data_IF_711923933389
#
_entry.id   IF_711923933389
#
_cell.length_a   1.000
_cell.length_b   1.000
_cell.length_c   1.000
_cell.angle_alpha   90.00
_cell.angle_beta   90.00
_cell.angle_gamma   90.00
#
_symmetry.space_group_name_H-M   'P 1'
#
loop_
_entity.id
_entity.type
_entity.pdbx_description
1 polymer ?
#
# COMPACT_ATOMS: atom_id res chain seq x y z
N UNK A 1 10.79 30.07 15.52
CA UNK A 1 10.47 28.86 16.36
C UNK A 1 8.70 29.20 15.32
N UNK A 2 8.67 28.51 14.61
CA UNK A 2 6.98 27.32 15.22
C UNK A 2 6.61 26.96 14.10
N UNK A 3 7.42 25.91 13.39
CA UNK A 3 7.34 25.55 12.25
C UNK A 3 7.23 24.05 12.97
N UNK A 4 7.63 23.97 13.76
CA UNK A 4 7.42 22.40 14.68
C UNK A 4 6.06 22.30 15.63
N UNK A 5 5.76 23.49 15.93
CA UNK A 5 4.46 23.49 16.92
C UNK A 5 3.28 23.15 15.54
N UNK A 6 3.35 23.94 14.64
CA UNK A 6 2.68 23.70 13.28
C UNK A 6 2.26 22.51 13.20
N UNK A 7 3.47 21.46 12.89
CA UNK A 7 3.57 20.06 12.20
C UNK A 7 3.14 19.37 13.29
N UNK A 8 2.99 19.54 14.82
CA UNK A 8 2.33 18.77 15.52
C UNK A 8 0.86 18.83 15.93
N UNK A 9 0.69 20.20 15.44
CA UNK A 9 -0.68 20.05 15.54
C UNK A 9 -1.42 19.68 14.38
N UNK A 10 -0.95 20.00 13.05
CA UNK A 10 -1.30 19.44 11.93
C UNK A 10 -1.38 17.84 11.76
N UNK A 11 -0.10 17.13 12.73
CA UNK A 11 0.00 15.97 12.52
C UNK A 11 -1.62 15.65 13.81
N UNK A 12 -1.72 16.11 14.74
CA UNK A 12 -3.16 15.85 15.65
C UNK A 12 -4.36 16.13 14.76
N UNK A 13 -4.33 16.97 14.18
CA UNK A 13 -5.76 17.60 13.13
C UNK A 13 -5.89 16.32 11.88
N UNK A 14 -5.42 15.96 10.98
CA UNK A 14 -5.18 14.50 10.79
C UNK A 14 -5.37 13.46 11.16
N UNK A 15 -4.79 12.89 11.65
CA UNK A 15 -5.17 11.74 12.58
C UNK A 15 -6.45 11.47 13.89
N UNK A 16 -6.36 12.25 14.71
CA UNK A 16 -7.61 12.41 15.12
C UNK A 16 -8.63 12.33 15.37
N UNK A 17 -9.32 13.05 13.88
CA UNK A 17 -10.49 11.88 13.37
C UNK A 17 -10.22 10.50 13.32
N UNK A 18 -9.69 9.93 12.67
CA UNK A 18 -9.13 8.42 12.31
C UNK A 18 -9.03 7.62 13.41
N UNK A 19 -8.69 8.35 14.61
CA UNK A 19 -8.74 7.40 16.02
C UNK A 19 -9.66 7.47 16.88
N UNK A 20 -10.65 8.81 16.71
CA UNK A 20 -12.16 9.00 17.08
C UNK A 20 -12.98 7.88 16.29
N UNK A 21 -12.61 7.83 14.93
CA UNK A 21 -13.60 6.68 13.95
C UNK A 21 -13.40 4.89 14.19
N UNK A 22 -12.11 5.04 14.51
CA UNK A 22 -11.79 3.42 15.09
C UNK A 22 -12.44 3.19 16.25
N UNK A 23 -12.03 3.89 17.16
CA UNK A 23 -12.38 3.73 18.74
C UNK A 23 -13.62 3.47 18.70
N UNK A 24 -15.03 4.56 18.07
CA UNK A 24 -16.43 4.63 17.70
C UNK A 24 -16.67 3.61 16.86
N UNK A 25 -15.85 3.42 15.92
CA UNK A 25 -16.35 1.81 15.05
C UNK A 25 -16.18 0.37 15.61
N UNK A 26 -15.14 0.01 16.71
CA UNK A 26 -14.92 -1.01 17.57
C UNK A 26 -16.16 -1.59 18.04
N UNK A 27 -16.69 -1.13 19.10
CA UNK A 27 -18.09 -1.23 19.34
C UNK A 27 -19.26 -1.59 18.54
N UNK A 28 -19.66 -0.86 17.67
CA UNK A 28 -20.04 -0.88 16.68
C UNK A 28 -20.09 -1.95 15.60
N UNK A 29 -18.66 -2.63 14.96
CA UNK A 29 -18.34 -3.33 14.27
C UNK A 29 -18.85 -4.64 14.35
N UNK A 30 -19.02 -4.99 15.68
CA UNK A 30 -19.76 -6.65 16.26
C UNK A 30 -21.18 -6.77 16.07
N UNK A 31 -22.10 -5.73 16.20
CA UNK A 31 -23.62 -5.78 15.60
C UNK A 31 -23.19 -5.30 14.08
N UNK A 32 -22.28 -4.45 13.35
CA UNK A 32 -22.44 -4.79 11.98
C UNK A 32 -22.00 -5.47 11.30
N UNK A 33 -21.00 -6.49 11.86
CA UNK A 33 -20.62 -7.49 11.11
C UNK A 33 -22.04 -8.33 11.40
N UNK A 34 -22.66 -8.64 12.10
CA UNK A 34 -23.86 -9.73 12.54
C UNK A 34 -24.86 -9.80 11.06
N UNK A 35 -24.95 -8.63 10.42
CA UNK A 35 -26.06 -8.20 9.27
C UNK A 35 -25.49 -8.74 7.96
N UNK A 36 -26.00 -9.82 7.29
CA UNK A 36 -26.38 -10.51 6.15
C UNK A 36 -25.65 -9.32 4.88
N UNK A 37 -25.95 -8.16 4.58
CA UNK A 37 -26.12 -7.14 3.88
C UNK A 37 -24.77 -6.62 4.06
N UNK A 38 -23.68 -6.86 5.15
CA UNK A 38 -22.35 -5.57 5.38
C UNK A 38 -21.69 -6.81 4.66
N UNK A 39 -21.91 -8.59 5.40
CA UNK A 39 -20.57 -8.96 4.69
C UNK A 39 -20.54 -8.60 3.11
N UNK A 40 -21.72 -8.49 2.17
CA UNK A 40 -21.19 -8.78 0.69
C UNK A 40 -20.83 -7.17 0.75
N UNK A 41 -21.08 -6.13 1.25
CA UNK A 41 -20.62 -5.03 1.22
C UNK A 41 -19.12 -5.22 1.14
N UNK A 42 -18.49 -5.71 2.60
CA UNK A 42 -16.83 -5.52 2.97
C UNK A 42 -16.63 -6.69 2.01
N UNK A 43 -16.93 -7.48 1.26
CA UNK A 43 -16.00 -8.50 0.20
C UNK A 43 -16.62 -7.24 -1.32
N UNK A 44 -17.11 -6.56 -1.13
CA UNK A 44 -17.25 -5.26 -2.57
C UNK A 44 -16.03 -4.24 -2.16
N UNK A 45 -16.06 -4.03 -0.95
CA UNK A 45 -15.11 -3.48 0.01
C UNK A 45 -13.68 -3.71 -0.93
N UNK A 46 -13.04 -4.98 -0.87
CA UNK A 46 -12.18 -5.56 -0.85
C UNK A 46 -11.89 -5.90 -1.56
N UNK A 47 -12.61 -5.91 -2.72
CA UNK A 47 -12.88 -6.19 -4.69
C UNK A 47 -12.25 -4.87 -5.14
N UNK A 48 -13.46 -3.70 -4.61
CA UNK A 48 -12.64 -2.35 -4.82
C UNK A 48 -10.78 -2.20 -4.57
N UNK A 49 -10.75 -2.31 -3.61
CA UNK A 49 -9.45 -1.87 -2.96
C UNK A 49 -8.37 -2.27 -3.64
N UNK A 50 -8.61 -3.71 -4.16
CA UNK A 50 -7.66 -4.83 -4.95
C UNK A 50 -7.53 -4.12 -6.23
N UNK A 51 -8.93 -3.79 -7.14
CA UNK A 51 -8.81 -3.16 -7.84
C UNK A 51 -8.19 -1.92 -8.22
N UNK A 52 -8.23 -0.98 -7.20
CA UNK A 52 -7.53 0.00 -7.35
C UNK A 52 -6.41 -0.28 -7.23
N UNK A 53 -5.87 -0.83 -6.08
CA UNK A 53 -3.89 -1.28 -6.18
C UNK A 53 -3.47 -1.94 -8.04
N UNK A 54 -4.15 -2.90 -8.31
CA UNK A 54 -4.24 -3.13 -9.68
C UNK A 54 -3.59 -2.30 -10.66
N UNK A 55 -4.85 -1.50 -11.05
CA UNK A 55 -5.20 -0.19 -11.53
C UNK A 55 -4.17 1.23 -11.38
N UNK A 56 -3.45 0.98 -9.96
CA UNK A 56 -2.22 1.65 -9.97
C UNK A 56 -0.86 1.32 -9.97
N UNK A 57 -0.97 -0.58 -10.23
CA UNK A 57 0.29 -0.98 -10.91
C UNK A 57 0.53 -1.15 -11.89
N UNK A 58 -1.24 -0.98 -12.61
CA UNK A 58 -0.68 -0.72 -14.29
C UNK A 58 0.00 1.34 -14.83
N UNK A 59 -0.90 2.21 -14.50
CA UNK A 59 -0.76 3.23 -13.93
C UNK A 59 -0.60 4.16 -13.03
N UNK A 60 0.79 4.65 -12.36
CA UNK A 60 1.60 5.01 -12.72
C UNK A 60 2.98 3.89 -13.03
N UNK A 61 3.13 2.96 -12.22
CA UNK A 61 3.92 1.90 -11.37
C UNK A 61 4.62 1.51 -12.40
N UNK A 62 3.80 0.69 -13.68
CA UNK A 62 4.54 -0.06 -14.65
C UNK A 62 5.06 0.79 -15.50
N UNK A 63 3.89 1.90 -16.13
CA UNK A 63 4.32 2.64 -16.80
C UNK A 63 5.61 3.89 -17.08
N UNK A 64 5.48 3.79 -15.54
CA UNK A 64 6.81 4.99 -14.76
C UNK A 64 8.50 4.12 -14.95
N UNK A 65 8.05 3.11 -14.75
CA UNK A 65 9.00 1.94 -14.22
C UNK A 65 9.87 1.42 -15.16
N UNK A 66 9.11 0.97 -16.15
CA UNK A 66 9.39 -0.60 -17.18
C UNK A 66 9.54 0.59 -18.39
N UNK A 67 10.33 1.25 -19.35
CA UNK A 67 10.80 1.80 -20.45
C UNK A 67 11.63 1.34 -20.87
N UNK A 68 13.12 0.14 -21.22
CA UNK A 68 13.61 -0.72 -21.52
C UNK A 68 13.64 -2.57 -21.09
N UNK A 69 13.94 -3.11 -21.81
CA UNK A 69 14.05 -4.34 -21.88
C UNK A 69 15.06 -5.24 -20.54
N UNK A 70 16.02 -4.30 -20.08
CA UNK A 70 16.50 -4.30 -18.70
C UNK A 70 15.87 -4.19 -17.87
N UNK A 71 14.80 -2.64 -17.76
CA UNK A 71 13.87 -2.51 -16.46
C UNK A 71 12.78 -4.05 -16.09
N UNK A 72 12.61 -4.45 -17.34
CA UNK A 72 11.82 -5.86 -17.21
C UNK A 72 12.55 -6.78 -16.61
N UNK A 73 13.64 -7.35 -16.70
CA UNK A 73 14.57 -8.15 -16.22
C UNK A 73 14.84 -8.34 -14.94
N UNK A 74 14.83 -6.35 -13.96
CA UNK A 74 14.60 -6.51 -13.00
C UNK A 74 13.41 -6.53 -12.18
N UNK A 75 12.44 -6.51 -12.77
CA UNK A 75 10.92 -6.47 -12.32
C UNK A 75 10.67 -7.98 -12.22
N UNK A 76 11.26 -9.09 -13.49
CA UNK A 76 10.68 -10.56 -12.94
C UNK A 76 11.50 -11.29 -11.79
N UNK A 77 13.45 -10.81 -11.76
CA UNK A 77 14.03 -10.94 -10.59
C UNK A 77 13.90 -10.81 -9.36
N UNK A 78 12.53 -9.13 -8.97
CA UNK A 78 12.36 -9.01 -7.95
C UNK A 78 10.84 -9.65 -7.46
N UNK A 79 9.80 -10.27 -8.53
CA UNK A 79 9.18 -10.98 -8.28
C UNK A 79 9.51 -12.77 -7.95
N UNK A 80 10.36 -13.08 -8.53
CA UNK A 80 10.92 -14.36 -7.96
C UNK A 80 11.71 -14.49 -6.40
N UNK A 81 12.08 -13.00 -6.17
CA UNK A 81 12.83 -13.22 -5.27
C UNK A 81 11.64 -13.01 -3.72
N UNK A 82 10.44 -12.00 -4.00
CA UNK A 82 9.51 -12.25 -3.75
C UNK A 82 8.38 -13.35 -3.67
N UNK A 83 8.21 -14.11 -4.40
CA UNK A 83 6.99 -15.38 -4.66
C UNK A 83 8.07 -16.15 -4.39
N UNK A 84 9.23 -16.94 -4.77
CA UNK A 84 9.86 -17.74 -4.75
C UNK A 84 10.87 -18.07 -3.23
N UNK A 85 11.93 -16.92 -3.32
CA UNK A 85 12.19 -17.38 -2.54
C UNK A 85 11.73 -16.38 -1.12
N UNK A 86 10.24 -15.97 -1.11
CA UNK A 86 10.19 -15.60 0.12
C UNK A 86 10.70 -14.24 1.11
N UNK A 87 11.67 -13.66 0.01
CA UNK A 87 12.72 -12.76 0.82
C UNK A 87 11.93 -11.29 1.45
N UNK A 88 12.21 -11.08 2.38
CA UNK A 88 11.54 -10.09 3.15
C UNK A 88 11.72 -8.54 2.04
N UNK A 89 10.19 -8.18 1.94
CA UNK A 89 10.05 -6.78 0.90
C UNK A 89 11.04 -5.97 0.71
N UNK A 90 11.53 -5.48 2.69
CA UNK A 90 13.00 -4.49 2.36
C UNK A 90 14.24 -4.97 2.05
N UNK A 91 14.36 -6.21 2.19
CA UNK A 91 15.89 -6.51 1.39
C UNK A 91 15.16 -6.57 -0.20
N UNK A 92 14.61 -6.80 -1.02
CA UNK A 92 14.22 -6.95 -2.20
C UNK A 92 13.91 -5.63 -2.60
N UNK A 93 13.65 -4.89 -1.79
CA UNK A 93 14.16 -3.10 -2.44
C UNK A 93 15.31 -2.92 -2.41
N UNK A 94 16.51 -3.26 -1.12
CA UNK A 94 17.93 -2.82 -1.40
C UNK A 94 18.29 -3.91 -2.40
N UNK A 95 18.27 -4.92 -2.68
CA UNK A 95 18.60 -5.22 -3.78
C UNK A 95 18.08 -5.17 -5.27
N UNK A 96 17.26 -4.54 -5.60
CA UNK A 96 16.52 -4.33 -6.81
C UNK A 96 17.22 -2.55 -7.24
N UNK A 97 17.47 -1.64 -5.89
CA UNK A 97 17.65 -0.54 -6.10
C UNK A 97 19.48 -0.47 -6.02
N UNK A 98 19.88 -1.41 -5.30
CA UNK A 98 21.36 -1.72 -5.86
C UNK A 98 21.85 -2.07 -7.15
N UNK A 99 20.53 -3.04 -8.17
CA UNK A 99 20.90 -3.81 -9.25
C UNK A 99 20.42 -2.61 -10.14
N UNK A 100 20.04 -1.73 -10.05
CA UNK A 100 19.04 -0.46 -10.87
C UNK A 100 19.97 0.50 -10.93
N UNK A 101 20.64 0.47 -9.58
CA UNK A 101 21.49 1.92 -9.94
C UNK A 101 22.89 1.28 -10.74
N UNK A 102 23.23 0.22 -10.86
CA UNK A 102 24.06 -0.62 -12.20
C UNK A 102 23.86 -0.45 -13.31
N UNK A 103 22.88 -0.64 -13.95
CA UNK A 103 21.84 -0.85 -14.84
C UNK A 103 21.63 0.67 -15.55
N UNK A 104 21.04 1.19 -15.03
CA UNK A 104 20.93 2.59 -15.07
C UNK A 104 22.31 3.73 -15.10
#
# INVERSE_FOLDING_TARGET
MQGTAGSLIATVAIFLPSFLLVGAALPLWGELRAFAPMRGAMAGINAAVVGILLAALYDPVWTSAVHTGRDFALVVAALVLLGWWRVPSWAVVLITAALAWWVV
#
